data_IF_827375376597
#
_entry.id   IF_827375376597
#
_cell.length_a   1.000
_cell.length_b   1.000
_cell.length_c   1.000
_cell.angle_alpha   90.00
_cell.angle_beta   90.00
_cell.angle_gamma   90.00
#
_symmetry.space_group_name_H-M   'P 1'
#
loop_
_entity.id
_entity.type
_entity.pdbx_description
1 polymer ?
#
# COMPACT_ATOMS: atom_id res chain seq x y z
N UNK A 1 -11.93 -11.21 -6.85
CA UNK A 1 -11.75 -9.89 -8.08
C UNK A 1 -12.21 -8.97 -8.34
N UNK A 2 -11.90 -7.83 -8.97
CA UNK A 2 -12.50 -6.79 -9.52
C UNK A 2 -12.63 -6.32 -11.40
N UNK A 3 -13.19 -6.60 -12.18
CA UNK A 3 -13.17 -6.60 -13.15
C UNK A 3 -14.46 -5.22 -13.84
N UNK A 4 -13.86 -4.58 -15.22
CA UNK A 4 -14.80 -3.75 -15.66
C UNK A 4 -14.18 -4.45 -17.22
N UNK A 5 -15.76 -4.74 -18.12
CA UNK A 5 -15.45 -4.39 -19.61
C UNK A 5 -16.51 -3.38 -20.12
N UNK A 6 -15.56 -3.41 -21.12
CA UNK A 6 -16.33 -2.73 -22.49
C UNK A 6 -17.04 -3.40 -23.32
N UNK A 7 -18.41 -3.20 -23.31
CA UNK A 7 -19.22 -3.87 -24.16
C UNK A 7 -19.24 -3.15 -26.14
N UNK A 8 -18.58 -3.56 -26.75
CA UNK A 8 -18.60 -2.42 -27.64
C UNK A 8 -20.61 -2.40 -28.24
N UNK A 9 -20.68 -1.49 -28.60
CA UNK A 9 -22.13 -0.61 -28.57
C UNK A 9 -23.18 -0.81 -27.80
N UNK A 10 -22.30 -1.53 -26.45
CA UNK A 10 -23.62 -1.47 -25.54
C UNK A 10 -22.84 -0.87 -23.96
N UNK A 11 -21.93 -0.42 -23.94
CA UNK A 11 -21.62 0.26 -23.03
C UNK A 11 -20.15 -0.22 -21.73
N UNK A 12 -20.57 0.17 -20.90
CA UNK A 12 -19.28 -0.38 -19.92
C UNK A 12 -20.23 -0.74 -18.37
N UNK A 13 -19.53 -2.54 -18.17
CA UNK A 13 -20.30 -2.86 -16.90
C UNK A 13 -18.74 -3.16 -15.74
N UNK A 14 -19.03 -2.59 -14.90
CA UNK A 14 -17.93 -3.30 -13.85
C UNK A 14 -18.87 -4.07 -12.67
N UNK A 15 -17.61 -4.82 -12.27
CA UNK A 15 -18.85 -5.83 -11.27
C UNK A 15 -17.38 -6.34 -10.15
N UNK A 16 -17.53 -6.49 -8.68
CA UNK A 16 -17.09 -7.02 -7.84
C UNK A 16 -17.61 -8.88 -7.64
N UNK A 17 -16.26 -9.53 -6.94
CA UNK A 17 -16.73 -10.58 -6.62
C UNK A 17 -17.38 -10.52 -4.96
N UNK A 18 -18.18 -11.90 -5.15
CA UNK A 18 -19.02 -11.93 -3.69
C UNK A 18 -18.61 -11.42 -2.18
N UNK A 19 -17.23 -11.49 -2.66
CA UNK A 19 -16.09 -11.69 -1.41
C UNK A 19 -15.72 -9.58 -1.07
N UNK A 20 -15.36 -8.91 -2.35
CA UNK A 20 -15.18 -7.71 -2.53
C UNK A 20 -13.74 -7.59 -2.19
N UNK A 21 -12.89 -8.71 -2.45
CA UNK A 21 -11.71 -8.83 -2.25
C UNK A 21 -10.61 -7.90 -2.84
N UNK A 22 -11.15 -7.59 -4.14
CA UNK A 22 -10.44 -5.78 -4.68
C UNK A 22 -11.38 -5.16 -4.63
N UNK A 23 -11.10 -3.60 -4.80
CA UNK A 23 -11.71 -2.55 -4.59
C UNK A 23 -12.40 -2.38 -5.99
N UNK A 24 -13.60 -1.81 -6.21
CA UNK A 24 -13.88 -1.08 -7.29
C UNK A 24 -14.68 0.24 -6.61
N UNK A 25 -14.47 1.24 -7.33
CA UNK A 25 -15.16 2.47 -6.80
C UNK A 25 -15.82 3.12 -8.54
N UNK A 26 -17.50 3.75 -7.76
CA UNK A 26 -17.56 4.52 -8.71
C UNK A 26 -17.83 6.16 -9.04
N UNK A 27 -17.28 6.57 -9.34
CA UNK A 27 -17.65 8.26 -9.63
C UNK A 27 -18.77 9.03 -11.05
N UNK A 28 -18.72 10.06 -10.68
CA UNK A 28 -19.41 10.87 -11.27
C UNK A 28 -18.86 12.27 -11.54
N UNK A 29 -19.30 12.91 -12.89
CA UNK A 29 -19.01 14.32 -13.07
C UNK A 29 -19.95 15.08 -13.89
N UNK A 30 -20.12 16.12 -13.26
CA UNK A 30 -21.28 16.75 -14.61
C UNK A 30 -20.31 17.79 -15.48
N UNK A 31 -20.91 17.44 -16.93
CA UNK A 31 -20.55 18.06 -17.95
C UNK A 31 -21.52 18.82 -18.46
N UNK A 32 -21.91 19.80 -19.67
CA UNK A 32 -22.29 20.37 -20.50
C UNK A 32 -22.98 19.79 -21.11
N UNK A 33 -22.92 18.22 -21.86
CA UNK A 33 -23.91 17.18 -22.16
C UNK A 33 -25.01 16.34 -21.01
N UNK A 34 -24.42 16.39 -19.96
CA UNK A 34 -25.20 15.47 -19.20
C UNK A 34 -23.90 15.08 -18.21
N UNK A 35 -24.22 14.06 -17.82
CA UNK A 35 -23.03 12.91 -16.54
C UNK A 35 -22.61 11.99 -17.34
N UNK A 36 -20.71 12.44 -17.27
CA UNK A 36 -20.27 10.98 -17.31
C UNK A 36 -20.20 10.48 -15.71
N UNK A 37 -19.62 8.95 -15.88
CA UNK A 37 -19.67 8.27 -14.89
C UNK A 37 -17.88 7.50 -15.29
N UNK A 38 -17.61 7.53 -13.78
CA UNK A 38 -15.98 6.37 -14.38
C UNK A 38 -15.79 5.32 -13.19
N UNK A 39 -16.00 4.44 -13.67
CA UNK A 39 -15.18 3.23 -12.88
C UNK A 39 -14.03 3.24 -12.76
N UNK A 40 -13.13 3.01 -11.09
CA UNK A 40 -11.88 2.49 -10.60
C UNK A 40 -11.64 1.45 -9.92
N UNK A 41 -10.61 1.81 -10.06
CA UNK A 41 -9.67 0.14 -8.55
C UNK A 41 -9.77 1.35 -7.57
N UNK A 42 -9.35 2.35 -7.25
CA UNK A 42 -8.87 3.67 -6.35
C UNK A 42 -9.49 4.82 -6.42
N UNK A 43 -10.00 5.40 -5.39
CA UNK A 43 -10.77 6.87 -5.40
C UNK A 43 -9.78 8.16 -6.45
N UNK A 44 -8.62 7.89 -5.71
CA UNK A 44 -7.45 8.95 -6.63
C UNK A 44 -7.48 8.81 -8.03
N UNK A 45 -8.20 7.96 -8.41
CA UNK A 45 -8.11 7.56 -9.74
C UNK A 45 -9.00 8.51 -10.42
N UNK A 46 -10.46 8.53 -9.62
CA UNK A 46 -11.46 9.71 -9.76
C UNK A 46 -11.03 11.36 -9.55
N UNK A 47 -10.21 11.25 -8.29
CA UNK A 47 -10.33 13.11 -8.19
C UNK A 47 -8.76 13.63 -9.04
N UNK A 48 -8.34 12.35 -9.57
CA UNK A 48 -7.21 13.27 -10.88
C UNK A 48 -7.63 13.82 -11.80
N UNK A 49 -8.92 12.57 -12.27
CA UNK A 49 -9.73 13.51 -13.40
C UNK A 49 -10.96 14.09 -13.33
N UNK A 50 -10.90 14.36 -12.26
CA UNK A 50 -12.29 15.81 -12.01
C UNK A 50 -13.61 14.73 -11.49
N UNK A 51 -13.36 13.69 -11.28
CA UNK A 51 -15.05 13.05 -10.87
C UNK A 51 -15.23 12.87 -9.26
N UNK A 52 -16.43 13.09 -9.59
CA UNK A 52 -16.78 12.81 -7.45
C UNK A 52 -16.48 11.54 -7.13
N UNK A 53 -16.57 10.83 -6.11
CA UNK A 53 -16.96 9.33 -5.65
C UNK A 53 -18.12 9.55 -4.95
N UNK A 54 -19.37 8.36 -5.88
CA UNK A 54 -20.07 8.42 -5.59
C UNK A 54 -19.92 6.87 -4.38
N UNK A 55 -19.74 6.39 -5.02
CA UNK A 55 -19.23 5.03 -3.71
C UNK A 55 -18.28 4.13 -4.15
N UNK A 56 -18.32 2.80 -3.29
CA UNK A 56 -17.97 1.32 -3.79
C UNK A 56 -18.59 0.79 -4.15
N UNK A 57 -18.26 0.15 -5.48
CA UNK A 57 -19.32 -0.79 -5.64
C UNK A 57 -19.04 -2.08 -4.82
N UNK A 58 -20.47 -2.53 -4.48
CA UNK A 58 -20.72 -3.47 -3.14
C UNK A 58 -20.06 -5.16 -3.66
N UNK A 59 -19.96 -5.55 -2.67
CA UNK A 59 -19.12 -7.42 -3.07
C UNK A 59 -20.77 -7.65 -3.80
N UNK A 60 -20.17 -8.70 -4.45
CA UNK A 60 -21.47 -9.55 -5.78
C UNK A 60 -22.18 -8.35 -6.61
N UNK A 61 -21.94 -6.98 -6.70
CA UNK A 61 -22.48 -6.15 -7.39
C UNK A 61 -21.76 -5.63 -8.42
N UNK A 62 -22.95 -5.55 -9.72
CA UNK A 62 -22.51 -4.86 -11.34
C UNK A 62 -23.29 -3.33 -11.27
N UNK A 63 -22.51 -2.86 -11.81
CA UNK A 63 -22.83 -1.76 -12.28
C UNK A 63 -22.75 -1.34 -14.05
N UNK A 64 -23.69 -1.03 -14.50
CA UNK A 64 -23.86 -0.88 -15.81
C UNK A 64 -24.47 0.19 -16.49
N UNK A 65 -23.01 1.01 -17.16
CA UNK A 65 -23.57 2.64 -17.93
C UNK A 65 -23.29 2.03 -19.30
N UNK A 66 -25.05 2.31 -19.78
CA UNK A 66 -25.42 2.56 -21.21
C UNK A 66 -24.43 3.72 -21.99
N UNK A 67 -24.71 3.70 -23.41
CA UNK A 67 -23.96 4.53 -23.85
C UNK A 67 -25.31 5.73 -24.03
N UNK A 68 -25.88 5.70 -23.45
CA UNK A 68 -26.88 7.32 -23.45
C UNK A 68 -26.49 8.11 -22.00
N UNK A 69 -25.37 7.19 -21.14
CA UNK A 69 -25.04 7.63 -20.16
C UNK A 69 -25.46 7.60 -18.66
N UNK A 70 -27.17 6.02 -19.26
CA UNK A 70 -27.74 5.94 -17.90
C UNK A 70 -27.15 5.04 -17.12
N UNK A 71 -26.89 4.72 -15.68
CA UNK A 71 -26.68 4.16 -14.80
C UNK A 71 -27.44 3.18 -14.49
N UNK A 72 -26.93 1.84 -14.12
CA UNK A 72 -28.01 0.74 -13.72
C UNK A 72 -26.97 -0.02 -12.54
N UNK A 73 -27.35 -0.38 -11.58
CA UNK A 73 -26.92 -1.17 -10.88
C UNK A 73 -27.51 -2.70 -10.37
N UNK A 74 -27.25 -3.47 -9.80
CA UNK A 74 -27.35 -5.09 -9.66
C UNK A 74 -26.52 -5.63 -8.51
N UNK A 75 -27.66 -5.96 -7.31
CA UNK A 75 -27.18 -7.79 -6.78
C UNK A 75 -27.03 -8.34 -7.63
N UNK A 76 -25.98 -8.81 -7.91
CA UNK A 76 -25.72 -10.20 -8.61
C UNK A 76 -25.62 -11.66 -7.81
N UNK A 77 -24.85 -11.51 -6.11
CA UNK A 77 -24.69 -12.59 -5.41
C UNK A 77 -25.82 -12.64 -4.57
N UNK A 78 -25.92 -13.92 -3.90
CA UNK A 78 -27.49 -13.81 -2.83
C UNK A 78 -26.82 -13.42 -1.34
N UNK A 79 -25.26 -13.91 -1.39
CA UNK A 79 -24.93 -13.64 -0.04
C UNK A 79 -23.87 -13.37 0.07
N UNK A 80 -23.59 -11.92 -0.29
CA UNK A 80 -22.60 -11.11 -0.35
C UNK A 80 -21.77 -10.76 1.07
N UNK A 81 -20.39 -10.47 0.94
CA UNK A 81 -19.51 -10.71 2.35
C UNK A 81 -18.45 -10.17 2.27
N UNK A 82 -18.13 -8.76 2.38
CA UNK A 82 -17.12 -8.04 2.53
C UNK A 82 -15.71 -8.50 2.91
N UNK A 83 -15.07 -8.53 2.21
CA UNK A 83 -13.43 -9.69 2.91
C UNK A 83 -11.91 -9.08 2.22
N UNK A 84 -12.10 -7.56 2.45
CA UNK A 84 -11.39 -7.30 1.64
C UNK A 84 -9.11 -7.58 1.90
N UNK A 85 -8.99 -7.60 0.73
CA UNK A 85 -7.43 -8.03 1.07
C UNK A 85 -6.55 -7.07 1.75
N UNK A 86 -5.89 -7.12 2.49
CA UNK A 86 -5.81 -6.40 3.72
C UNK A 86 -3.90 -5.44 3.13
N UNK A 87 -3.09 -6.37 1.75
CA UNK A 87 -2.76 -6.17 0.76
C UNK A 87 -3.00 -4.65 0.33
N UNK A 88 -4.31 -4.42 -0.33
CA UNK A 88 -4.47 -3.20 -0.68
C UNK A 88 -4.09 -2.02 0.11
N UNK A 89 -4.30 -1.94 1.51
CA UNK A 89 -4.29 -1.09 2.66
C UNK A 89 -2.71 -0.99 3.09
N UNK A 90 -2.07 -2.41 3.09
CA UNK A 90 -0.89 -2.20 3.34
C UNK A 90 0.15 -1.64 2.37
N UNK A 91 0.06 -1.89 0.97
CA UNK A 91 0.97 -1.78 0.05
C UNK A 91 0.65 -1.66 -1.25
N UNK A 92 -0.50 -1.83 -1.95
CA UNK A 92 -0.89 -1.79 -3.58
C UNK A 92 -1.43 -0.46 -3.55
N UNK A 93 -2.50 0.10 -2.84
CA UNK A 93 -3.27 1.24 -2.91
C UNK A 93 -2.16 2.90 -2.55
N UNK A 94 -2.63 3.81 -3.08
CA UNK A 94 -1.85 4.85 -3.09
C UNK A 94 -2.43 5.37 -1.53
N UNK A 95 -1.52 5.62 -0.75
CA UNK A 95 -2.24 6.20 0.86
C UNK A 95 -3.57 7.23 0.68
N UNK A 96 -3.15 8.17 -0.44
CA UNK A 96 -4.53 9.18 -0.68
C UNK A 96 -5.67 8.43 -1.28
N UNK A 97 -5.76 6.74 -0.86
CA UNK A 97 -7.29 6.20 -1.59
C UNK A 97 -8.11 5.92 -0.19
N UNK A 98 -9.38 6.30 -0.57
CA UNK A 98 -10.36 5.78 -0.16
C UNK A 98 -10.93 4.31 -0.44
N UNK A 99 -10.81 3.34 0.63
CA UNK A 99 -11.26 2.14 0.03
C UNK A 99 -12.77 1.62 1.10
N UNK A 100 -13.96 0.92 0.55
CA UNK A 100 -15.01 0.60 1.35
C UNK A 100 -14.93 1.18 2.69
N UNK A 101 -15.19 2.70 2.53
CA UNK A 101 -15.18 4.01 3.61
C UNK A 101 -13.48 3.86 4.68
N UNK A 102 -12.88 2.71 4.47
CA UNK A 102 -11.51 2.79 5.10
C UNK A 102 -10.20 4.10 4.20
N UNK A 103 -9.92 5.13 5.26
CA UNK A 103 -8.64 5.49 4.69
C UNK A 103 -7.24 5.02 4.62
N UNK A 104 -6.55 5.04 3.73
CA UNK A 104 -5.46 3.82 3.60
C UNK A 104 -4.56 4.76 4.07
N UNK A 105 -4.60 6.01 4.35
CA UNK A 105 -3.48 6.91 5.15
C UNK A 105 -3.17 6.31 6.43
N UNK A 106 -4.80 6.88 7.37
CA UNK A 106 -5.28 6.85 8.63
C UNK A 106 -4.39 4.94 9.46
N UNK A 107 -5.15 4.18 7.87
CA UNK A 107 -4.59 2.68 8.32
C UNK A 107 -3.06 2.17 8.63
N UNK A 108 -2.35 2.94 7.58
CA UNK A 108 -0.47 2.70 7.87
C UNK A 108 -0.51 3.60 9.05
N UNK A 109 -0.79 4.71 9.16
CA UNK A 109 -0.45 5.29 10.27
C UNK A 109 -0.80 4.53 11.88
N UNK A 110 -2.02 4.02 11.99
CA UNK A 110 -2.62 3.22 13.00
C UNK A 110 -1.69 1.71 13.06
N UNK A 111 -1.49 1.42 11.89
CA UNK A 111 -0.21 0.29 11.66
C UNK A 111 1.24 0.45 12.53
N UNK A 112 2.15 1.53 12.47
CA UNK A 112 3.20 2.26 13.15
C UNK A 112 2.98 2.58 14.27
N UNK A 113 1.33 3.09 14.70
CA UNK A 113 0.75 3.07 16.06
C UNK A 113 1.34 1.71 17.01
N UNK A 114 0.33 0.44 16.30
CA UNK A 114 0.24 -0.70 16.86
C UNK A 114 1.59 -1.25 16.95
N UNK A 115 2.28 -0.75 16.30
CA UNK A 115 3.94 -1.03 16.07
C UNK A 115 4.54 -0.90 16.97
N UNK A 116 5.14 0.45 17.33
CA UNK A 116 5.28 1.24 18.41
C UNK A 116 4.85 0.89 20.00
N UNK A 117 3.18 0.37 20.04
CA UNK A 117 2.47 -0.28 21.38
C UNK A 117 3.23 -1.50 21.44
N UNK A 118 3.81 -2.87 20.68
CA UNK A 118 4.23 -3.42 21.01
C UNK A 118 5.74 -3.87 21.22
N UNK A 119 6.41 -2.97 20.46
CA UNK A 119 8.19 -2.36 20.36
C UNK A 119 8.22 -2.44 22.02
N UNK A 120 7.08 -1.04 22.84
CA UNK A 120 7.62 -1.14 24.32
C UNK A 120 7.15 -2.33 25.25
N UNK A 121 6.01 -3.25 24.50
CA UNK A 121 5.44 -4.06 25.60
C UNK A 121 6.64 -5.34 25.37
N UNK A 122 7.18 -5.33 24.28
CA UNK A 122 8.18 -6.79 24.41
C UNK A 122 9.62 -6.41 24.90
N UNK A 123 10.12 -5.16 24.60
CA UNK A 123 11.37 -4.16 25.15
C UNK A 123 11.34 -3.27 25.26
N UNK A 124 11.27 -2.71 26.32
CA UNK A 124 10.71 -1.31 27.00
C UNK A 124 12.02 -0.61 26.50
N UNK A 125 13.27 -1.20 27.22
CA UNK A 125 14.87 -0.29 27.29
C UNK A 125 15.60 -0.93 25.56
N UNK A 126 14.63 -0.74 24.58
CA UNK A 126 14.77 -1.17 23.20
C UNK A 126 16.43 -0.50 22.76
N UNK A 127 16.96 0.80 23.21
CA UNK A 127 17.70 1.47 22.81
C UNK A 127 18.19 2.01 21.42
N UNK A 128 16.81 2.58 20.39
CA UNK A 128 17.01 2.74 19.39
C UNK A 128 17.27 3.72 19.31
N UNK A 129 18.22 4.38 18.14
CA UNK A 129 18.46 5.80 18.25
C UNK A 129 17.43 6.34 16.86
N UNK A 130 17.16 5.34 16.21
CA UNK A 130 16.35 6.12 14.67
C UNK A 130 15.14 4.79 14.23
N UNK A 131 14.47 5.81 13.69
CA UNK A 131 13.38 4.90 12.75
C UNK A 131 13.71 5.41 11.62
N UNK A 132 13.73 4.38 10.84
CA UNK A 132 14.31 4.48 9.23
C UNK A 132 13.55 3.95 8.34
N UNK A 133 12.40 4.25 7.35
CA UNK A 133 11.88 3.41 6.67
C UNK A 133 12.85 3.15 5.19
N UNK A 134 11.51 1.86 5.07
CA UNK A 134 12.31 1.33 3.67
C UNK A 134 10.90 1.85 2.63
N UNK A 135 11.84 2.98 1.39
CA UNK A 135 11.33 3.41 0.55
C UNK A 135 10.55 2.55 -0.21
N UNK A 136 8.73 2.83 -0.28
CA UNK A 136 8.29 3.98 -0.38
C UNK A 136 7.03 3.96 0.69
N UNK A 137 6.61 2.38 0.66
CA UNK A 137 5.22 2.15 0.99
C UNK A 137 5.47 2.70 2.45
N UNK A 138 6.32 1.93 3.70
CA UNK A 138 6.76 1.72 4.75
C UNK A 138 6.72 3.19 5.61
N UNK A 139 6.86 4.22 4.87
CA UNK A 139 7.01 6.01 5.34
C UNK A 139 6.11 6.29 6.38
N UNK A 140 4.56 6.20 5.96
CA UNK A 140 3.65 6.56 6.81
C UNK A 140 3.90 5.89 8.30
N UNK A 141 3.72 4.23 7.73
CA UNK A 141 4.07 3.57 9.15
C UNK A 141 5.59 4.05 9.76
N UNK A 142 5.91 4.17 9.34
CA UNK A 142 7.40 4.77 10.12
C UNK A 142 7.26 5.93 10.71
N UNK A 143 6.78 6.52 9.84
CA UNK A 143 6.37 8.15 10.73
C UNK A 143 5.83 8.03 12.11
N UNK A 144 4.84 7.36 11.83
CA UNK A 144 4.02 7.30 12.73
C UNK A 144 4.40 6.13 13.94
N UNK A 145 5.23 5.61 13.86
CA UNK A 145 6.16 4.82 15.03
C UNK A 145 6.96 5.29 15.50
N UNK A 146 7.89 6.35 14.98
CA UNK A 146 8.82 7.07 15.19
C UNK A 146 8.19 7.98 16.37
N UNK A 147 7.06 8.78 15.78
CA UNK A 147 6.29 9.47 16.79
C UNK A 147 5.53 9.06 18.19
N UNK A 148 5.22 7.90 18.45
CA UNK A 148 4.91 6.98 19.73
C UNK A 148 5.79 6.57 19.99
N UNK A 149 7.15 6.22 19.71
CA UNK A 149 8.20 6.03 20.54
C UNK A 149 9.12 7.04 20.97
N UNK A 150 8.58 8.68 20.49
CA UNK A 150 9.23 9.60 20.91
C UNK A 150 10.50 9.69 20.05
N UNK A 151 10.92 8.74 19.13
CA UNK A 151 12.30 8.46 18.28
C UNK A 151 12.59 9.48 16.75
N UNK A 152 13.38 9.56 16.63
CA UNK A 152 13.94 10.37 15.43
C UNK A 152 13.34 9.48 14.10
N UNK A 153 12.81 10.15 13.47
CA UNK A 153 12.68 9.68 12.13
C UNK A 153 13.73 10.18 11.07
N UNK A 154 14.10 9.17 10.22
CA UNK A 154 15.18 9.53 9.45
C UNK A 154 15.09 8.71 8.01
N UNK A 155 15.33 9.51 6.65
CA UNK A 155 15.45 8.48 5.89
C UNK A 155 16.48 8.70 5.10
N UNK A 156 16.78 6.90 6.23
CA UNK A 156 18.36 6.37 5.94
C UNK A 156 18.06 5.81 4.35
N UNK A 157 17.82 5.40 3.48
CA UNK A 157 17.80 4.77 1.98
C UNK A 157 16.91 5.77 0.69
N UNK A 158 17.97 5.90 0.05
CA UNK A 158 17.43 6.66 -1.17
C UNK A 158 17.29 5.65 -1.98
N UNK A 159 16.08 5.83 -3.02
CA UNK A 159 15.62 4.87 -3.79
C UNK A 159 16.49 5.79 -5.19
N UNK A 160 16.71 4.83 -6.24
CA UNK A 160 16.84 4.93 -7.54
C UNK A 160 15.94 4.70 -8.14
N UNK A 161 14.99 6.49 -8.48
CA UNK A 161 13.60 6.44 -8.88
C UNK A 161 14.10 6.00 -10.58
N UNK A 162 15.00 5.87 -11.34
CA UNK A 162 15.35 5.52 -12.60
C UNK A 162 15.80 3.77 -12.77
N UNK A 163 15.19 3.20 -11.71
CA UNK A 163 15.40 1.51 -12.15
C UNK A 163 13.74 1.06 -11.38
N UNK A 164 13.80 0.78 -12.49
CA UNK A 164 11.85 0.48 -12.32
C UNK A 164 11.42 -0.86 -11.18
N UNK A 165 10.34 -1.54 -11.43
CA UNK A 165 10.32 -2.39 -10.36
C UNK A 165 11.06 -4.35 -10.98
N UNK A 166 12.01 -4.35 -10.45
CA UNK A 166 12.47 -6.27 -10.75
C UNK A 166 11.93 -7.00 -9.93
N UNK A 167 10.90 -7.37 -9.61
CA UNK A 167 10.20 -8.70 -8.85
C UNK A 167 9.99 -8.94 -10.12
N UNK A 168 10.06 -9.28 -11.47
CA UNK A 168 9.57 -9.97 -12.39
C UNK A 168 11.36 -10.77 -13.15
N UNK A 169 12.49 -10.43 -12.34
CA UNK A 169 13.46 -10.94 -13.22
C UNK A 169 14.03 -12.96 -12.96
N UNK A 170 14.22 -13.53 -13.52
CA UNK A 170 14.76 -14.25 -13.36
C UNK A 170 16.25 -14.46 -12.72
N UNK A 171 16.18 -15.36 -11.98
CA UNK A 171 17.74 -15.86 -11.33
C UNK A 171 18.13 -14.56 -9.70
N UNK A 172 18.67 -15.56 -9.09
CA UNK A 172 18.63 -14.58 -7.44
C UNK A 172 20.33 -14.10 -7.26
N UNK A 173 21.25 -14.49 -8.56
CA UNK A 173 22.40 -13.32 -8.51
C UNK A 173 22.11 -11.97 -9.34
N UNK A 174 21.00 -11.78 -10.01
CA UNK A 174 20.59 -10.95 -10.59
C UNK A 174 19.68 -9.85 -9.38
N UNK A 175 19.10 -10.39 -8.70
CA UNK A 175 17.83 -9.97 -8.16
C UNK A 175 19.22 -9.59 -6.35
N UNK A 176 19.98 -9.99 -6.44
CA UNK A 176 20.97 -9.20 -5.80
C UNK A 176 21.74 -8.23 -6.01
N UNK A 177 22.06 -8.03 -7.06
CA UNK A 177 22.47 -6.55 -7.53
C UNK A 177 21.35 -5.90 -7.66
N UNK A 178 19.78 -5.87 -8.26
CA UNK A 178 19.07 -5.44 -7.88
C UNK A 178 18.54 -4.12 -6.53
N UNK A 179 18.99 -4.75 -6.08
CA UNK A 179 18.42 -4.37 -4.13
C UNK A 179 19.68 -3.21 -4.35
N UNK A 180 20.84 -3.34 -4.45
CA UNK A 180 21.90 -2.48 -4.14
C UNK A 180 21.47 -1.45 -5.14
N UNK A 181 21.34 -1.32 -6.16
CA UNK A 181 21.01 -0.69 -7.71
C UNK A 181 19.51 0.40 -7.13
N UNK A 182 19.00 -0.22 -6.48
CA UNK A 182 17.39 0.54 -5.96
C UNK A 182 17.61 1.59 -4.99
N UNK A 183 18.46 0.86 -4.06
CA UNK A 183 18.73 1.25 -2.83
C UNK A 183 19.44 1.89 -2.57
N UNK A 184 20.10 3.32 -1.97
CA UNK A 184 21.79 3.61 -1.58
C UNK A 184 21.48 4.34 -0.19
N UNK A 185 22.31 3.44 1.19
CA UNK A 185 22.11 3.96 2.38
C UNK A 185 23.08 5.01 2.29
N UNK A 186 22.23 6.33 3.34
CA UNK A 186 22.69 7.18 3.50
C UNK A 186 23.79 6.82 4.57
N UNK A 187 25.08 6.94 5.17
CA UNK A 187 25.99 6.38 6.06
C UNK A 187 25.65 7.21 7.15
N UNK A 188 25.71 8.64 7.06
CA UNK A 188 25.03 9.42 8.12
C UNK A 188 24.14 9.11 9.21
N UNK A 189 23.22 8.35 8.67
CA UNK A 189 21.96 7.60 9.48
C UNK A 189 21.87 6.20 10.00
N UNK A 190 23.35 5.80 9.70
CA UNK A 190 23.59 4.43 10.28
C UNK A 190 24.90 4.09 11.26
N UNK A 191 26.01 5.00 10.97
CA UNK A 191 27.25 4.93 11.46
C UNK A 191 26.79 5.36 13.01
N UNK A 192 27.17 4.31 14.17
CA UNK A 192 27.19 4.28 15.12
C UNK A 192 26.02 3.71 15.97
N UNK A 193 25.12 3.78 15.26
CA UNK A 193 23.32 4.14 15.70
C UNK A 193 23.02 2.19 15.91
N UNK A 194 22.15 2.28 16.20
CA UNK A 194 20.80 1.29 16.91
C UNK A 194 19.37 1.70 16.12
N UNK A 195 19.64 1.12 15.00
CA UNK A 195 18.63 1.76 14.01
C UNK A 195 17.16 0.61 13.92
N UNK A 196 16.17 1.04 13.77
CA UNK A 196 14.76 0.35 13.72
C UNK A 196 14.20 0.39 12.05
N UNK A 197 14.76 -0.37 11.23
CA UNK A 197 14.34 -0.47 10.09
C UNK A 197 12.77 -0.98 9.75
N UNK A 198 11.41 -0.02 9.26
CA UNK A 198 10.09 -0.39 8.95
C UNK A 198 10.00 -0.46 7.43
N UNK A 199 9.62 -1.88 7.33
CA UNK A 199 8.67 -2.57 5.74
C UNK A 199 7.50 -2.58 5.91
N UNK A 200 6.98 -2.68 4.42
CA UNK A 200 5.42 -2.61 4.70
C UNK A 200 5.31 -3.98 4.93
N UNK A 201 6.27 -5.01 4.20
CA UNK A 201 6.00 -6.43 4.67
C UNK A 201 7.33 -7.48 4.33
N UNK A 202 7.02 -8.69 4.74
CA UNK A 202 7.93 -9.41 4.95
C UNK A 202 7.16 -11.24 3.84
N UNK A 203 7.74 -11.27 2.65
CA UNK A 203 7.23 -12.36 1.73
C UNK A 203 7.78 -13.28 1.89
N UNK A 204 9.21 -13.25 1.43
CA UNK A 204 10.41 -14.04 0.97
C UNK A 204 11.07 -13.79 2.02
N UNK A 205 11.67 -12.93 2.81
CA UNK A 205 12.65 -12.61 3.29
C UNK A 205 14.23 -12.21 2.62
N UNK A 206 14.76 -12.43 1.39
CA UNK A 206 15.59 -12.33 0.94
C UNK A 206 15.98 -10.85 0.49
N UNK A 207 14.65 -9.24 0.29
CA UNK A 207 14.99 -8.70 0.22
C UNK A 207 15.29 -7.97 1.89
N UNK A 208 14.71 -8.15 2.88
CA UNK A 208 14.66 -8.04 4.45
C UNK A 208 16.06 -8.44 4.70
N UNK A 209 16.79 -9.81 4.55
CA UNK A 209 18.21 -9.82 4.49
C UNK A 209 19.44 -9.16 3.99
N UNK A 210 18.97 -8.91 2.96
CA UNK A 210 20.06 -7.70 2.28
C UNK A 210 20.01 -6.52 2.40
N UNK A 211 18.52 -5.87 2.73
CA UNK A 211 18.68 -4.52 3.38
C UNK A 211 19.22 -3.82 4.51
N UNK A 212 18.70 -5.37 5.96
CA UNK A 212 19.85 -5.30 7.46
C UNK A 212 21.15 -5.10 7.34
N UNK A 213 21.53 -6.16 5.91
CA UNK A 213 23.05 -6.04 5.42
C UNK A 213 23.82 -4.96 4.84
N UNK A 214 22.92 -4.39 4.22
CA UNK A 214 23.15 -2.94 3.81
C UNK A 214 23.40 -1.65 4.94
N UNK A 215 22.31 -1.93 5.86
CA UNK A 215 22.55 -0.54 7.39
C UNK A 215 23.42 -1.56 8.00
N UNK A 216 24.30 -2.63 8.22
CA UNK A 216 25.08 -2.78 8.93
C UNK A 216 26.40 -2.61 8.06
N UNK A 217 26.51 -2.74 7.01
CA UNK A 217 27.70 -1.99 6.03
C UNK A 217 28.01 -1.11 5.84
N UNK A 218 27.13 0.07 6.46
CA UNK A 218 26.65 1.37 6.19
C UNK A 218 27.30 1.88 7.74
N UNK A 219 27.44 1.21 8.64
CA UNK A 219 28.10 1.22 10.35
C UNK A 219 27.11 1.35 11.09
N UNK A 220 25.82 0.70 10.95
CA UNK A 220 24.89 1.15 11.98
C UNK A 220 24.97 -0.61 12.97
N UNK A 221 25.59 -0.06 14.36
CA UNK A 221 25.90 -0.49 15.76
C UNK A 221 24.95 -1.69 15.77
N UNK A 222 23.46 -1.79 15.33
CA UNK A 222 22.56 -3.00 15.95
C UNK A 222 21.35 -2.80 15.21
N UNK A 223 20.50 -3.40 14.29
CA UNK A 223 19.57 -3.14 13.53
C UNK A 223 18.46 -3.85 14.27
N UNK A 224 17.30 -3.59 14.23
CA UNK A 224 16.14 -4.10 14.35
C UNK A 224 15.61 -3.93 13.37
N UNK A 225 14.16 -4.98 13.12
CA UNK A 225 12.99 -4.83 12.22
C UNK A 225 12.00 -4.79 12.10
N UNK A 226 10.87 -4.22 11.73
CA UNK A 226 9.45 -4.25 11.68
C UNK A 226 9.15 -4.17 10.34
N UNK A 227 7.72 -4.97 10.74
CA UNK A 227 7.14 -5.46 9.29
C UNK A 227 5.35 -4.79 9.58
N UNK A 228 5.06 -3.39 8.87
CA UNK A 228 3.82 -3.07 9.42
C UNK A 228 2.82 -4.03 8.96
N UNK A 229 2.90 -4.92 8.23
CA UNK A 229 1.72 -5.64 7.56
C UNK A 229 2.14 -7.54 8.48
N UNK A 230 0.87 -7.82 9.47
CA UNK A 230 0.51 -9.14 9.96
C UNK A 230 1.56 -9.83 9.59
N UNK A 231 1.38 -11.63 9.97
CA UNK A 231 1.78 -12.49 9.31
C UNK A 231 0.49 -12.82 8.65
N UNK A 232 1.08 -13.93 7.29
CA UNK A 232 -0.20 -14.76 6.79
C UNK A 232 -0.03 -16.15 7.35
N UNK A 233 -1.30 -15.90 8.01
CA UNK A 233 -1.32 -17.77 9.03
C UNK A 233 -2.17 -18.42 8.07
N UNK A 234 -3.27 -18.01 7.18
CA UNK A 234 -4.23 -18.69 6.62
C UNK A 234 -3.92 -18.38 4.88
#
# INVERSE_FOLDING_TARGET
>A
YAAIALLVNYGIVGFRDPWGIRPLVLGRRETETGIDYMLASESVALDVLGFELIDDVAPGEAVYINPNGELFRQQCADNPRLTPCIFEHVYFARPDSMMDGISVYKTRMRQGEALAKKIRAIKPDHGIDVVIPIPDTSRIAAQSMAHELGLKFREGFMKNRYIGRTFIMPGQNERKKSVRQKLNPVSLEFEGKTVLLVDDSIVRGTTCRQIIQMARDAGARQVYFASACPPVRY
#
